data_IF_834454190385
#
_entry.id   IF_834454190385
#
_cell.length_a   1.000
_cell.length_b   1.000
_cell.length_c   1.000
_cell.angle_alpha   90.00
_cell.angle_beta   90.00
_cell.angle_gamma   90.00
#
_symmetry.space_group_name_H-M   'P 1'
#
loop_
_entity.id
_entity.type
_entity.pdbx_description
1 polymer ?
#
# COMPACT_ATOMS: atom_id res chain seq x y z
N UNK A 1 6.96 -13.69 -15.07
CA UNK A 1 5.93 -14.06 -13.77
C UNK A 1 5.62 -13.68 -12.62
N UNK A 2 6.34 -12.53 -11.93
CA UNK A 2 6.25 -11.96 -10.51
C UNK A 2 5.26 -10.61 -11.18
N UNK A 3 5.75 -10.11 -12.26
CA UNK A 3 5.59 -8.81 -12.76
C UNK A 3 4.04 -9.36 -13.27
N UNK A 4 3.68 -10.01 -13.89
CA UNK A 4 2.27 -10.11 -14.71
C UNK A 4 1.53 -10.48 -13.47
N UNK A 5 1.80 -11.10 -12.50
CA UNK A 5 0.68 -11.77 -10.74
C UNK A 5 0.70 -10.16 -10.54
N UNK A 6 1.85 -9.62 -10.18
CA UNK A 6 1.68 -8.14 -9.46
C UNK A 6 0.79 -6.88 -10.30
N UNK A 7 0.72 -7.11 -11.74
CA UNK A 7 -0.19 -6.41 -12.50
C UNK A 7 -1.63 -6.62 -12.35
N UNK A 8 -1.48 -7.77 -12.21
CA UNK A 8 -3.35 -8.32 -11.88
C UNK A 8 -3.58 -8.46 -10.86
N UNK A 9 -2.97 -8.16 -9.54
CA UNK A 9 -3.75 -7.93 -8.19
C UNK A 9 -3.54 -6.58 -8.25
N UNK A 10 -2.55 -5.73 -8.64
CA UNK A 10 -2.59 -4.27 -8.77
C UNK A 10 -3.81 -3.83 -9.57
N UNK A 11 -4.47 -4.22 -10.70
CA UNK A 11 -5.71 -4.64 -11.49
C UNK A 11 -6.87 -4.64 -10.20
N UNK A 12 -6.72 -5.33 -9.80
CA UNK A 12 -8.09 -6.33 -9.39
C UNK A 12 -8.34 -4.89 -8.03
N UNK A 13 -6.80 -4.86 -7.11
CA UNK A 13 -7.31 -3.60 -6.46
C UNK A 13 -7.45 -2.26 -6.71
N UNK A 14 -7.06 -2.03 -7.86
CA UNK A 14 -7.61 -0.78 -8.50
C UNK A 14 -8.88 -0.58 -8.63
N UNK A 15 -9.50 -1.80 -9.39
CA UNK A 15 -10.92 -1.81 -9.67
C UNK A 15 -12.04 -1.45 -8.08
N UNK A 16 -11.26 -2.55 -7.24
CA UNK A 16 -12.20 -2.45 -5.61
C UNK A 16 -11.94 -1.12 -4.93
N UNK A 17 -11.17 -0.20 -5.23
CA UNK A 17 -10.56 0.80 -4.42
C UNK A 17 -11.81 2.02 -5.45
N UNK A 18 -11.49 1.99 -7.16
CA UNK A 18 -12.52 2.79 -7.70
C UNK A 18 -13.90 2.80 -7.60
N UNK A 19 -14.35 1.28 -7.15
CA UNK A 19 -15.80 1.44 -7.32
C UNK A 19 -15.76 1.59 -5.90
N UNK A 20 -15.45 1.11 -4.52
CA UNK A 20 -15.51 1.54 -3.14
C UNK A 20 -15.37 3.13 -3.00
N UNK A 21 -14.73 3.99 -4.11
CA UNK A 21 -14.76 5.75 -3.97
C UNK A 21 -15.29 6.34 -4.98
N UNK A 22 -16.05 5.05 -5.74
CA UNK A 22 -16.75 5.89 -7.35
C UNK A 22 -15.52 6.58 -7.85
N UNK A 23 -14.46 6.61 -7.73
CA UNK A 23 -13.66 7.96 -8.36
C UNK A 23 -13.08 7.32 -9.11
N UNK A 24 -13.28 7.22 -11.14
CA UNK A 24 -12.02 6.73 -11.52
C UNK A 24 -10.56 6.92 -11.75
N UNK A 25 -10.80 7.93 -10.96
CA UNK A 25 -9.19 8.26 -10.97
C UNK A 25 -8.49 7.49 -9.89
N UNK A 26 -9.08 7.02 -9.00
CA UNK A 26 -8.49 6.53 -7.84
C UNK A 26 -7.60 4.76 -8.07
N UNK A 27 -6.36 5.26 -7.80
CA UNK A 27 -5.27 3.97 -8.26
C UNK A 27 -4.48 4.26 -6.68
N UNK A 28 -4.72 2.83 -6.16
CA UNK A 28 -3.66 2.19 -4.66
C UNK A 28 -2.79 2.63 -5.08
N UNK A 29 -1.91 3.10 -6.06
CA UNK A 29 -0.29 3.83 -6.08
C UNK A 29 -0.64 5.36 -5.61
N UNK A 30 -1.47 6.14 -6.02
CA UNK A 30 -1.92 7.20 -5.90
C UNK A 30 -2.50 7.77 -4.40
N UNK A 31 -2.76 6.82 -4.04
CA UNK A 31 -2.99 6.35 -2.35
C UNK A 31 -2.30 6.28 -1.57
N UNK A 32 -0.77 6.25 -1.90
CA UNK A 32 0.14 5.92 -1.45
C UNK A 32 0.73 4.98 -0.77
N UNK A 33 -0.06 3.26 -0.88
CA UNK A 33 0.47 2.23 0.03
C UNK A 33 1.66 2.00 -0.98
N UNK A 34 2.41 1.73 -1.91
CA UNK A 34 3.64 1.90 -2.13
C UNK A 34 4.73 2.31 -1.28
N UNK A 35 4.25 3.80 -1.47
CA UNK A 35 5.13 4.82 -0.40
C UNK A 35 5.32 4.19 0.80
N UNK A 36 4.04 3.88 1.32
CA UNK A 36 3.89 2.89 2.84
C UNK A 36 4.68 1.95 2.90
N UNK A 37 4.89 1.05 1.90
CA UNK A 37 5.42 -0.64 1.98
C UNK A 37 7.48 0.26 2.34
N UNK A 38 7.73 1.69 1.12
CA UNK A 38 8.80 1.67 0.76
C UNK A 38 9.57 2.35 2.09
N UNK A 39 8.23 2.97 2.63
CA UNK A 39 9.24 4.14 4.13
C UNK A 39 8.98 2.65 4.91
N UNK A 40 8.55 1.43 5.40
CA UNK A 40 8.42 0.57 6.08
C UNK A 40 10.33 -0.23 5.88
N UNK A 41 10.17 -0.48 4.74
CA UNK A 41 11.79 -1.02 4.51
C UNK A 41 12.59 -0.10 4.63
N UNK A 42 13.04 1.21 4.38
CA UNK A 42 14.34 1.99 4.73
C UNK A 42 13.96 2.37 6.39
N UNK A 43 12.83 2.13 7.02
CA UNK A 43 12.93 2.73 8.52
C UNK A 43 13.72 0.72 9.10
N UNK A 44 13.40 0.10 8.79
CA UNK A 44 13.82 -1.47 9.00
C UNK A 44 15.15 -1.48 8.40
N UNK A 45 15.67 -0.89 7.20
CA UNK A 45 17.53 -0.63 6.89
C UNK A 45 17.76 -0.22 7.96
N UNK A 46 17.11 1.33 8.26
CA UNK A 46 17.95 2.31 9.60
C UNK A 46 18.20 1.30 10.91
N UNK A 47 17.20 0.65 11.08
CA UNK A 47 16.84 0.26 12.81
C UNK A 47 17.74 -0.84 12.84
N UNK A 48 17.90 -1.94 11.65
CA UNK A 48 18.66 -3.11 11.88
C UNK A 48 19.89 -2.83 10.73
N UNK A 49 21.34 -2.54 11.29
CA UNK A 49 22.55 -2.61 10.46
C UNK A 49 23.10 -4.03 10.51
N UNK A 50 23.15 -4.47 9.48
CA UNK A 50 23.79 -5.78 8.68
C UNK A 50 22.52 -6.95 8.26
N UNK A 51 22.69 -7.67 7.66
CA UNK A 51 22.14 -8.80 6.42
C UNK A 51 20.29 -8.55 7.05
N UNK A 52 19.61 -7.51 6.24
CA UNK A 52 18.38 -7.59 6.52
C UNK A 52 17.57 -8.02 5.43
N UNK A 53 17.64 -8.71 4.73
CA UNK A 53 17.11 -9.68 3.63
C UNK A 53 15.70 -10.45 4.27
N UNK A 54 16.21 -10.81 5.33
CA UNK A 54 14.84 -11.53 6.08
C UNK A 54 13.88 -10.60 6.41
N UNK A 55 14.45 -9.42 7.07
CA UNK A 55 13.06 -8.24 7.66
C UNK A 55 12.60 -7.61 6.76
N UNK A 56 12.88 -7.56 5.08
CA UNK A 56 12.66 -6.60 4.49
C UNK A 56 11.37 -6.83 4.04
N UNK A 57 11.02 -7.86 3.57
CA UNK A 57 9.49 -8.55 3.35
C UNK A 57 8.75 -8.10 4.56
N UNK A 58 8.72 -8.56 5.64
CA UNK A 58 7.73 -7.86 6.78
C UNK A 58 7.30 -6.91 6.77
N UNK A 59 8.58 -6.13 6.51
CA UNK A 59 8.97 -4.59 7.36
C UNK A 59 8.04 -3.81 6.09
N UNK A 60 8.18 -4.33 4.71
CA UNK A 60 7.01 -3.62 3.70
C UNK A 60 5.88 -3.80 3.27
N UNK A 61 5.76 -4.97 4.10
CA UNK A 61 4.19 -5.39 4.44
C UNK A 61 3.53 -4.68 5.50
N UNK A 62 4.03 -4.84 6.85
CA UNK A 62 3.59 -3.76 7.89
C UNK A 62 4.02 -2.82 6.62
N UNK A 63 4.89 -1.56 6.78
CA UNK A 63 4.54 -0.70 6.08
C UNK A 63 3.17 -0.26 5.41
N UNK A 64 3.34 -0.76 4.27
CA UNK A 64 1.22 -1.22 3.45
C UNK A 64 0.35 -1.54 4.61
N UNK A 65 0.52 -2.21 5.18
CA UNK A 65 -0.70 -2.54 5.53
C UNK A 65 -1.29 -1.24 7.15
N UNK A 66 0.29 -0.14 7.75
CA UNK A 66 -0.20 0.77 8.35
C UNK A 66 -0.84 2.03 7.50
N UNK A 67 -0.56 2.11 5.79
CA UNK A 67 -0.98 2.83 5.40
C UNK A 67 -2.20 2.73 4.44
N UNK A 68 -2.46 1.40 4.26
CA UNK A 68 -3.69 0.93 3.86
C UNK A 68 -4.63 1.16 5.04
N UNK A 69 -4.38 1.06 6.29
CA UNK A 69 -5.54 1.39 7.61
C UNK A 69 -5.31 3.22 7.80
N UNK A 70 -4.43 4.05 7.48
CA UNK A 70 -5.09 4.77 7.58
C UNK A 70 -5.64 5.77 6.64
N UNK A 71 -5.38 4.93 5.34
CA UNK A 71 -6.56 5.25 4.36
C UNK A 71 -7.86 4.79 4.48
N UNK A 72 -7.49 3.22 5.40
CA UNK A 72 -8.82 3.26 5.47
C UNK A 72 -9.97 4.33 6.42
N UNK A 73 -9.13 4.48 7.38
CA UNK A 73 -9.87 5.38 8.92
C UNK A 73 -9.70 6.80 8.18
N UNK A 74 -8.81 7.20 7.38
CA UNK A 74 -9.52 8.71 6.89
C UNK A 74 -10.45 8.80 5.82
N UNK A 75 -10.51 7.76 4.72
CA UNK A 75 -11.57 7.15 4.02
C UNK A 75 -12.83 7.38 4.52
N UNK A 76 -13.43 7.10 6.16
CA UNK A 76 -14.16 6.85 6.49
C UNK A 76 -14.44 8.03 7.37
N UNK A 77 -13.60 9.00 7.71
CA UNK A 77 -13.70 10.10 8.09
C UNK A 77 -14.09 11.20 7.49
N UNK A 78 -13.77 11.24 6.06
CA UNK A 78 -14.06 12.19 4.83
C UNK A 78 -15.50 11.70 4.35
N UNK A 79 -16.06 11.09 4.74
CA UNK A 79 -17.41 11.00 4.19
C UNK A 79 -17.18 10.47 3.02
N UNK A 80 -18.18 9.66 2.68
CA UNK A 80 -18.23 9.38 1.09
C UNK A 80 -18.83 10.88 0.72
N UNK A 81 -18.35 11.89 -0.01
CA UNK A 81 -18.78 13.40 -0.23
C UNK A 81 -19.08 12.52 -1.73
N UNK A 82 -20.05 13.00 -2.42
CA UNK A 82 -20.59 12.04 -3.31
C UNK A 82 -20.54 12.74 -4.55
#
# INVERSE_FOLDING_TARGET
LAALVAGVMLAVAGCIIQRLTGNPMASPEVLGISSGAAFGVVLMLFLVPGNAFGWLMPAGSLGAAATLLIIIIAAGRGGFSP
#
